data_IF_513520113169
#
_entry.id   IF_513520113169
#
_cell.length_a   1.000
_cell.length_b   1.000
_cell.length_c   1.000
_cell.angle_alpha   90.00
_cell.angle_beta   90.00
_cell.angle_gamma   90.00
#
_symmetry.space_group_name_H-M   'P 1'
#
loop_
_entity.id
_entity.type
_entity.pdbx_description
1 polymer ?
#
# COMPACT_ATOMS: atom_id res chain seq x y z
N UNK A 1 4.72 6.26 -18.03
CA UNK A 1 5.83 6.18 -17.25
C UNK A 1 6.89 5.45 -18.06
N UNK A 2 8.04 5.18 -17.72
CA UNK A 2 8.84 4.57 -18.38
C UNK A 2 9.79 3.16 -17.69
N UNK A 3 10.04 2.20 -19.08
CA UNK A 3 10.57 0.97 -18.70
C UNK A 3 11.44 1.59 -17.59
N UNK A 4 12.06 0.45 -16.72
CA UNK A 4 11.47 -0.48 -16.11
C UNK A 4 10.36 -0.19 -15.27
N UNK A 5 9.93 1.16 -15.12
CA UNK A 5 9.00 1.39 -13.87
C UNK A 5 7.45 0.82 -13.75
N UNK A 6 7.16 0.36 -14.77
CA UNK A 6 5.83 -0.57 -15.44
C UNK A 6 5.75 -1.73 -14.70
N UNK A 7 7.27 -2.22 -14.21
CA UNK A 7 7.17 -3.54 -13.03
C UNK A 7 5.96 -3.62 -12.10
N UNK A 8 5.18 -4.44 -11.96
CA UNK A 8 4.46 -4.75 -10.75
C UNK A 8 5.58 -4.70 -9.49
N UNK A 9 6.42 -5.99 -9.92
CA UNK A 9 7.15 -6.09 -8.87
C UNK A 9 7.71 -5.46 -8.32
N UNK A 10 8.41 -4.47 -8.59
CA UNK A 10 9.40 -3.01 -8.24
C UNK A 10 8.47 -1.59 -7.53
N UNK A 11 8.91 -0.66 -6.65
CA UNK A 11 8.34 0.54 -6.85
C UNK A 11 8.77 1.12 -6.93
N UNK A 12 7.66 1.97 -7.46
CA UNK A 12 7.67 2.95 -8.88
C UNK A 12 7.17 4.60 -8.05
N UNK A 13 7.81 4.98 -8.53
CA UNK A 13 7.39 6.84 -7.78
C UNK A 13 7.40 7.68 -9.06
N UNK A 14 6.09 8.55 -8.93
CA UNK A 14 6.03 9.48 -9.48
C UNK A 14 6.02 11.63 -8.49
N UNK A 15 6.41 12.24 -8.98
CA UNK A 15 6.46 13.36 -8.48
C UNK A 15 5.11 14.06 -8.42
N UNK A 16 5.14 14.83 -7.12
CA UNK A 16 4.80 15.98 -6.80
C UNK A 16 5.33 17.47 -7.14
N UNK A 17 4.53 18.87 -7.05
CA UNK A 17 5.26 19.78 -7.84
C UNK A 17 5.93 20.62 -6.36
N UNK A 18 5.69 20.02 -4.93
CA UNK A 18 6.48 20.33 -4.16
C UNK A 18 7.75 20.34 -4.03
N UNK A 19 8.52 20.79 -3.66
CA UNK A 19 10.55 21.37 -3.73
C UNK A 19 10.96 21.08 -2.40
N UNK A 20 10.26 20.42 -1.20
CA UNK A 20 10.24 20.28 0.10
C UNK A 20 10.61 21.38 1.12
N UNK A 21 10.50 22.48 0.59
CA UNK A 21 10.48 24.16 1.26
C UNK A 21 8.94 24.40 1.97
N UNK A 22 9.21 25.06 2.87
CA UNK A 22 7.76 25.68 3.32
C UNK A 22 7.35 26.64 2.60
N UNK A 23 6.11 26.28 2.15
CA UNK A 23 5.31 27.15 1.65
C UNK A 23 5.15 26.66 0.45
N UNK A 24 4.37 26.95 -0.78
CA UNK A 24 4.20 26.81 -2.12
C UNK A 24 4.64 27.78 -2.78
N UNK A 25 5.91 27.17 -3.32
CA UNK A 25 6.20 27.32 -4.76
C UNK A 25 6.62 27.09 -5.82
N UNK A 26 5.61 26.40 -6.22
CA UNK A 26 5.16 26.17 -7.74
C UNK A 26 4.88 27.33 -8.77
N UNK A 27 5.32 26.69 -9.66
CA UNK A 27 5.51 27.45 -11.03
C UNK A 27 4.55 26.95 -11.87
N UNK A 28 3.98 25.95 -12.89
CA UNK A 28 3.16 25.66 -13.69
C UNK A 28 2.11 24.90 -13.18
N UNK A 29 2.24 23.97 -12.06
CA UNK A 29 1.51 23.61 -11.44
C UNK A 29 0.97 24.28 -9.83
N UNK A 30 -0.47 23.98 -10.14
CA UNK A 30 -1.45 25.18 -9.15
C UNK A 30 -0.87 25.21 -7.68
N UNK A 31 -0.17 24.14 -7.45
CA UNK A 31 -0.29 23.86 -5.99
C UNK A 31 1.02 22.76 -5.29
N UNK A 32 2.03 22.47 -4.39
CA UNK A 32 2.55 21.47 -4.49
C UNK A 32 2.31 20.40 -3.47
N UNK A 33 0.98 20.21 -3.24
CA UNK A 33 0.86 18.80 -2.94
C UNK A 33 -0.30 18.28 -4.62
N UNK A 34 -0.26 19.03 -5.57
CA UNK A 34 -0.92 18.47 -7.30
C UNK A 34 0.39 17.27 -7.48
N UNK A 35 -0.06 16.63 -8.43
CA UNK A 35 1.06 15.52 -9.16
C UNK A 35 1.44 16.79 -10.33
N UNK A 36 2.98 17.47 -10.57
CA UNK A 36 3.86 17.79 -10.99
C UNK A 36 3.79 17.46 -12.63
N UNK A 37 3.48 18.78 -12.98
CA UNK A 37 3.00 18.77 -15.04
C UNK A 37 3.88 17.32 -15.61
N UNK A 38 4.67 16.62 -15.89
CA UNK A 38 5.58 16.17 -15.81
C UNK A 38 5.72 14.34 -15.51
N UNK A 39 5.29 14.50 -14.18
CA UNK A 39 4.93 13.20 -14.13
C UNK A 39 4.04 12.01 -14.64
N UNK A 40 4.10 11.00 -14.64
CA UNK A 40 3.84 9.98 -15.67
C UNK A 40 2.53 8.70 -15.31
N UNK A 41 1.65 8.88 -15.25
CA UNK A 41 0.59 8.17 -14.96
C UNK A 41 0.89 6.25 -16.00
N UNK A 42 0.27 5.37 -15.97
CA UNK A 42 0.88 3.72 -16.30
C UNK A 42 0.18 4.25 -17.59
N UNK A 43 0.20 3.32 -18.43
CA UNK A 43 0.18 3.00 -19.88
C UNK A 43 -0.91 2.30 -19.91
N UNK A 44 -2.10 2.02 -18.81
CA UNK A 44 -2.92 1.41 -18.91
C UNK A 44 -4.32 2.58 -18.98
N UNK A 45 -4.51 3.61 -19.64
CA UNK A 45 -5.73 4.01 -19.34
C UNK A 45 -6.99 4.10 -19.92
N UNK A 46 -7.96 3.16 -18.38
CA UNK A 46 -9.07 2.97 -19.09
C UNK A 46 -10.07 3.85 -18.80
N UNK A 47 -9.57 5.25 -19.31
CA UNK A 47 -10.49 5.89 -19.92
C UNK A 47 -11.03 5.76 -21.24
N UNK A 48 -9.36 5.76 -22.12
CA UNK A 48 -9.70 5.71 -23.34
C UNK A 48 -10.69 4.19 -23.98
N UNK A 49 -11.24 4.61 -24.87
CA UNK A 49 -12.03 3.60 -25.39
C UNK A 49 -11.31 2.37 -26.30
N UNK A 50 -11.59 1.38 -26.48
CA UNK A 50 -10.88 0.52 -27.34
C UNK A 50 -11.86 0.00 -28.42
N UNK A 51 -11.61 0.11 -29.57
CA UNK A 51 -12.57 0.03 -30.72
C UNK A 51 -13.53 0.63 -30.71
N UNK A 52 -13.64 1.86 -30.04
CA UNK A 52 -14.90 2.51 -30.33
C UNK A 52 -15.79 2.19 -29.17
N UNK A 53 -15.26 1.15 -28.16
CA UNK A 53 -16.36 0.95 -27.21
C UNK A 53 -15.35 1.53 -25.94
N UNK A 54 -16.41 1.53 -24.86
CA UNK A 54 -15.79 1.96 -23.60
C UNK A 54 -15.10 0.48 -22.64
N UNK A 55 -13.99 0.45 -22.00
CA UNK A 55 -13.76 -0.76 -21.28
C UNK A 55 -15.34 -1.11 -19.98
N UNK A 56 -15.79 -2.29 -20.13
CA UNK A 56 -16.64 -2.30 -19.08
C UNK A 56 -16.18 -2.68 -17.92
N UNK A 57 -16.55 -2.13 -16.86
CA UNK A 57 -16.51 -2.29 -15.45
C UNK A 57 -16.14 -3.31 -15.22
N UNK A 58 -15.98 -4.80 -15.68
CA UNK A 58 -15.56 -6.00 -15.09
C UNK A 58 -13.96 -6.00 -15.78
N UNK A 59 -13.60 -5.27 -16.73
CA UNK A 59 -12.67 -5.42 -17.31
C UNK A 59 -11.20 -4.67 -16.89
N UNK A 60 -11.91 -3.48 -15.98
CA UNK A 60 -10.90 -2.42 -15.47
C UNK A 60 -10.41 -2.58 -13.64
N UNK A 61 -9.72 -2.67 -13.52
CA UNK A 61 -9.14 -3.06 -12.14
C UNK A 61 -8.51 -1.39 -11.18
N UNK A 62 -9.29 -0.61 -10.38
CA UNK A 62 -9.35 0.10 -9.33
C UNK A 62 -7.78 0.34 -8.54
N UNK A 63 -7.36 -1.08 -8.39
CA UNK A 63 -6.47 -1.27 -7.67
C UNK A 63 -4.69 -1.33 -8.71
N UNK A 64 -5.03 -1.44 -10.17
CA UNK A 64 -3.77 -1.63 -11.08
C UNK A 64 -3.65 0.05 -11.10
N UNK A 65 -2.70 0.67 -10.86
CA UNK A 65 -2.02 2.20 -10.70
C UNK A 65 -0.72 1.70 -10.52
N UNK A 66 -0.01 2.87 -11.46
CA UNK A 66 1.41 2.93 -11.32
C UNK A 66 1.43 5.07 -11.55
N UNK A 67 2.10 5.45 -11.00
CA UNK A 67 3.12 5.08 -9.79
C UNK A 67 2.76 4.78 -8.42
N UNK A 68 3.29 3.74 -7.91
CA UNK A 68 2.64 2.96 -6.77
C UNK A 68 2.91 4.21 -5.59
N UNK A 69 3.84 5.42 -5.33
CA UNK A 69 4.00 5.96 -4.38
C UNK A 69 4.13 7.99 -5.09
N UNK A 70 4.22 8.90 -4.42
CA UNK A 70 4.94 9.98 -4.81
C UNK A 70 5.19 10.62 -3.79
N UNK A 71 6.76 11.44 -4.63
CA UNK A 71 7.02 12.33 -3.19
C UNK A 71 7.39 13.72 -4.33
N UNK A 72 7.63 14.73 -3.44
CA UNK A 72 8.21 15.56 -3.97
C UNK A 72 9.43 15.74 -4.62
N UNK A 73 8.96 16.27 -6.23
CA UNK A 73 9.90 16.37 -7.43
C UNK A 73 10.08 17.50 -7.71
N UNK A 74 9.97 18.77 -7.21
CA UNK A 74 9.86 20.31 -7.88
C UNK A 74 9.24 20.22 -9.36
N UNK A 75 9.03 21.52 -9.36
CA UNK A 75 8.31 22.55 -10.68
C UNK A 75 9.40 23.25 -11.32
N UNK A 76 10.03 22.96 -11.69
CA UNK A 76 11.46 24.24 -12.26
C UNK A 76 11.26 24.73 -13.89
N UNK A 77 10.17 25.26 -13.82
CA UNK A 77 10.27 26.49 -14.69
C UNK A 77 10.53 27.91 -14.05
N UNK A 78 10.41 28.14 -13.03
CA UNK A 78 11.20 29.30 -12.13
C UNK A 78 11.98 28.33 -11.48
N UNK A 79 13.45 29.27 -10.88
CA UNK A 79 13.97 28.35 -9.84
C UNK A 79 14.28 28.20 -8.79
N UNK A 80 13.29 28.89 -7.83
CA UNK A 80 12.74 28.61 -6.58
C UNK A 80 11.87 27.64 -6.66
N UNK A 81 11.05 26.90 -7.48
CA UNK A 81 10.72 26.20 -7.32
C UNK A 81 10.87 24.48 -7.51
N UNK A 82 12.32 24.67 -8.08
CA UNK A 82 13.06 23.13 -8.18
C UNK A 82 13.22 22.99 -6.79
N UNK A 83 13.91 21.66 -6.71
CA UNK A 83 14.55 21.02 -5.45
C UNK A 83 15.80 21.31 -5.50
N UNK A 84 16.65 21.19 -4.22
CA UNK A 84 18.06 21.81 -4.28
C UNK A 84 18.40 20.61 -4.13
N UNK A 85 19.50 20.89 -5.15
CA UNK A 85 20.35 19.13 -5.68
C UNK A 85 21.84 20.06 -5.42
N UNK A 86 22.59 18.56 -5.16
CA UNK A 86 24.30 18.99 -5.08
C UNK A 86 24.77 18.43 -6.67
N UNK A 87 25.56 19.54 -7.05
CA UNK A 87 26.19 19.98 -8.29
C UNK A 87 27.60 19.46 -8.29
N UNK A 88 27.86 18.67 -9.57
CA UNK A 88 29.34 18.43 -9.52
C UNK A 88 30.20 19.95 -9.47
N UNK A 89 31.05 20.29 -9.04
CA UNK A 89 32.10 21.90 -9.04
C UNK A 89 32.42 22.10 -10.46
N UNK A 90 32.59 21.35 -11.31
CA UNK A 90 32.70 21.59 -12.55
C UNK A 90 31.72 21.60 -13.91
N UNK A 91 30.57 21.40 -13.08
CA UNK A 91 29.41 22.01 -14.13
C UNK A 91 29.25 22.72 -14.45
N UNK A 92 28.95 22.73 -15.72
CA UNK A 92 28.29 24.57 -16.08
C UNK A 92 27.00 25.23 -15.84
N UNK A 93 27.29 26.22 -15.59
CA UNK A 93 26.39 26.95 -14.65
C UNK A 93 26.81 27.24 -12.87
N UNK A 94 25.73 27.07 -12.76
CA UNK A 94 25.59 26.31 -10.75
C UNK A 94 26.45 25.11 -10.51
N UNK A 95 27.72 25.58 -9.17
CA UNK A 95 28.66 24.61 -8.83
C UNK A 95 28.21 24.68 -7.34
N UNK A 96 28.65 23.62 -7.03
CA UNK A 96 27.98 22.68 -5.71
C UNK A 96 26.72 22.42 -5.64
N UNK A 97 26.17 23.28 -5.88
CA UNK A 97 24.45 23.63 -5.46
C UNK A 97 23.83 23.60 -6.84
N UNK A 98 22.66 23.72 -6.97
CA UNK A 98 21.47 23.80 -8.15
C UNK A 98 19.92 23.47 -7.49
N UNK A 99 19.03 23.95 -8.67
CA UNK A 99 18.06 22.91 -8.54
C UNK A 99 17.32 22.14 -9.68
N UNK A 100 16.77 21.20 -9.59
CA UNK A 100 16.15 20.72 -10.49
C UNK A 100 14.73 19.86 -10.15
N UNK A 101 14.50 19.29 -11.49
CA UNK A 101 12.70 18.93 -10.93
C UNK A 101 13.04 17.71 -11.43
N UNK A 102 12.11 16.63 -11.19
CA UNK A 102 11.74 15.52 -11.77
C UNK A 102 11.75 14.51 -10.95
N UNK A 103 10.97 13.05 -11.42
CA UNK A 103 10.86 11.67 -10.57
C UNK A 103 12.05 11.53 -10.22
N UNK A 104 13.15 11.63 -11.42
CA UNK A 104 14.51 11.50 -10.80
C UNK A 104 14.95 11.79 -9.42
N UNK A 105 14.34 13.01 -8.60
CA UNK A 105 14.76 13.22 -7.44
C UNK A 105 13.80 12.68 -6.42
N UNK A 106 12.26 12.40 -6.93
CA UNK A 106 11.01 11.81 -5.71
C UNK A 106 11.51 10.30 -5.39
N UNK A 107 12.62 9.85 -5.97
CA UNK A 107 12.62 8.60 -5.95
C UNK A 107 13.62 8.02 -4.85
N UNK A 108 14.84 8.78 -5.24
CA UNK A 108 15.59 8.61 -3.60
C UNK A 108 15.26 8.93 -2.41
N UNK A 109 14.13 10.30 -2.48
CA UNK A 109 13.46 10.22 -1.04
C UNK A 109 12.70 9.26 -0.32
N UNK A 110 12.01 8.11 -1.49
CA UNK A 110 11.09 7.16 -1.06
C UNK A 110 12.45 5.98 -0.77
N UNK A 111 13.46 6.01 -1.79
CA UNK A 111 14.53 5.10 -1.36
C UNK A 111 14.58 5.09 -0.28
N UNK A 112 15.33 6.68 0.48
CA UNK A 112 15.47 7.16 2.09
C UNK A 112 14.70 6.21 2.86
N UNK A 113 13.71 6.20 2.91
CA UNK A 113 12.69 5.70 3.54
C UNK A 113 12.67 4.22 3.78
N UNK A 114 13.03 3.55 2.41
CA UNK A 114 12.82 1.60 2.46
C UNK A 114 14.06 1.70 3.06
N UNK A 115 15.39 2.43 2.76
CA UNK A 115 16.51 2.19 3.45
C UNK A 115 16.34 2.26 4.99
N UNK A 116 15.50 3.29 5.64
CA UNK A 116 15.47 3.49 7.02
C UNK A 116 14.24 2.38 7.39
N UNK A 117 13.91 1.62 6.48
CA UNK A 117 13.04 0.30 7.43
C UNK A 117 14.27 -0.72 7.47
N UNK A 118 14.66 -0.64 6.03
CA UNK A 118 15.93 -2.04 5.97
C UNK A 118 17.06 -1.75 6.74
N UNK A 119 17.18 -0.89 7.44
CA UNK A 119 18.52 -0.34 8.04
C UNK A 119 17.93 -1.03 9.56
N UNK A 120 16.73 -0.65 10.02
CA UNK A 120 16.14 -1.53 11.39
C UNK A 120 15.71 -2.39 11.38
N UNK A 121 15.39 -3.53 10.61
CA UNK A 121 15.16 -4.79 9.94
C UNK A 121 15.26 -5.02 8.78
N UNK A 122 16.68 -5.68 8.96
CA UNK A 122 17.39 -5.65 7.70
C UNK A 122 16.88 -7.29 7.04
N UNK A 123 16.13 -7.71 7.41
CA UNK A 123 15.72 -9.08 6.92
C UNK A 123 14.43 -8.99 6.68
N UNK A 124 13.65 -7.64 6.68
CA UNK A 124 12.35 -7.98 6.05
C UNK A 124 12.29 -7.58 4.22
N UNK A 125 11.41 -8.73 3.73
CA UNK A 125 11.40 -8.86 2.38
C UNK A 125 10.71 -7.55 1.77
N UNK A 126 11.44 -7.23 0.57
CA UNK A 126 11.17 -6.21 -0.70
C UNK A 126 9.94 -5.93 -0.54
N UNK A 127 8.53 -6.68 -1.11
CA UNK A 127 7.12 -6.68 -0.52
C UNK A 127 6.91 -6.28 1.10
N UNK A 128 7.49 -6.31 1.78
CA UNK A 128 7.45 -5.70 3.29
C UNK A 128 7.59 -4.63 3.01
N UNK A 129 8.93 -4.15 2.86
CA UNK A 129 8.96 -2.75 2.68
C UNK A 129 8.24 -1.82 1.94
N UNK A 130 7.71 -2.24 0.99
CA UNK A 130 6.37 -2.30 -0.05
C UNK A 130 5.33 -1.77 0.70
N UNK A 131 4.89 -3.10 1.35
CA UNK A 131 3.81 -2.86 2.28
C UNK A 131 3.61 -1.95 3.62
N UNK A 132 4.94 -1.75 3.95
CA UNK A 132 5.29 -0.38 4.77
C UNK A 132 5.05 0.73 4.30
N UNK A 133 5.93 1.18 3.05
CA UNK A 133 5.33 2.44 2.85
C UNK A 133 4.24 2.98 2.16
N UNK A 134 3.28 1.86 1.56
CA UNK A 134 2.05 1.77 1.21
C UNK A 134 1.04 2.39 2.50
N UNK A 135 1.32 1.48 3.13
CA UNK A 135 0.80 1.96 4.41
C UNK A 135 1.09 2.82 5.51
N UNK A 136 2.00 3.72 5.17
CA UNK A 136 2.58 5.03 5.94
C UNK A 136 1.84 6.55 4.87
N UNK A 137 1.48 5.94 3.56
CA UNK A 137 1.20 6.99 2.47
C UNK A 137 0.24 7.56 2.93
N UNK A 138 0.32 8.97 2.81
CA UNK A 138 -1.02 9.75 2.86
C UNK A 138 -1.45 9.96 1.71
N UNK A 139 -3.31 9.78 1.31
CA UNK A 139 -3.40 9.98 -0.21
C UNK A 139 -4.18 11.22 0.10
N UNK A 140 -3.93 11.71 -1.17
CA UNK A 140 -4.09 13.37 -1.33
C UNK A 140 -5.99 13.10 -1.78
N UNK A 141 -7.00 13.76 -1.07
CA UNK A 141 -8.80 13.90 -1.05
C UNK A 141 -8.49 14.88 -2.25
N UNK A 142 -9.08 14.73 -3.30
CA UNK A 142 -9.70 15.84 -4.71
C UNK A 142 -10.03 16.50 -3.96
N UNK A 143 -10.94 16.64 -3.03
CA UNK A 143 -11.39 18.04 -2.52
C UNK A 143 -10.51 19.21 -2.13
N UNK A 144 -9.24 18.72 -1.79
CA UNK A 144 -8.07 19.62 -1.29
C UNK A 144 -7.39 20.16 -2.41
N UNK A 145 -7.56 19.34 -3.97
CA UNK A 145 -6.84 20.00 -5.11
C UNK A 145 -7.94 20.43 -5.82
N UNK A 146 -8.03 21.97 -6.27
CA UNK A 146 -8.88 22.45 -6.96
C UNK A 146 -8.49 22.34 -7.98
N UNK A 147 -7.69 21.80 -8.66
CA UNK A 147 -7.80 21.45 -10.37
C UNK A 147 -8.01 19.76 -10.46
N UNK A 148 -8.55 18.74 -9.75
CA UNK A 148 -8.97 17.91 -9.62
C UNK A 148 -10.46 17.66 -9.44
N UNK A 149 -11.36 18.95 -9.26
CA UNK A 149 -12.43 19.27 -8.56
C UNK A 149 -13.28 18.77 -9.45
N UNK A 150 -13.14 18.99 -10.63
CA UNK A 150 -13.69 18.32 -12.28
C UNK A 150 -13.37 16.93 -12.44
N UNK A 151 -12.51 16.72 -12.11
CA UNK A 151 -11.47 15.11 -12.46
C UNK A 151 -12.39 14.01 -11.38
N UNK A 152 -12.01 12.83 -12.03
CA UNK A 152 -12.55 11.55 -11.02
C UNK A 152 -11.33 11.54 -10.27
N UNK A 153 -12.02 10.66 -9.35
CA UNK A 153 -10.81 10.13 -8.24
C UNK A 153 -9.90 9.17 -8.89
N UNK A 154 -10.26 8.20 -10.21
CA UNK A 154 -9.35 7.50 -10.60
C UNK A 154 -8.55 8.28 -11.22
N UNK A 155 -8.16 9.46 -12.07
CA UNK A 155 -7.29 10.29 -12.21
C UNK A 155 -6.42 10.27 -11.94
N UNK A 156 -6.49 11.01 -10.52
CA UNK A 156 -5.87 11.16 -9.27
C UNK A 156 -5.40 10.18 -9.12
N UNK A 157 -5.59 8.95 -8.95
CA UNK A 157 -5.15 8.16 -7.92
C UNK A 157 -4.24 7.59 -9.12
N UNK A 158 -4.53 7.51 -10.66
CA UNK A 158 -3.58 7.25 -11.97
C UNK A 158 -2.37 7.98 -11.33
N UNK A 159 -2.23 9.28 -11.28
CA UNK A 159 -1.05 9.98 -11.35
C UNK A 159 -0.33 10.27 -9.75
N UNK A 160 -1.17 10.22 -8.53
CA UNK A 160 -0.78 9.74 -7.08
C UNK A 160 -0.37 8.22 -6.66
N UNK A 161 -0.77 6.98 -7.08
CA UNK A 161 -0.44 5.76 -6.64
C UNK A 161 -1.65 5.87 -5.32
N UNK A 162 -0.76 5.17 -4.20
CA UNK A 162 -1.12 5.06 -2.53
C UNK A 162 -0.82 6.47 -2.06
N UNK A 163 -0.45 7.51 -2.63
CA UNK A 163 -0.12 8.72 -2.38
C UNK A 163 1.79 8.88 -1.59
N UNK A 164 1.52 9.57 -0.85
CA UNK A 164 3.05 10.04 -0.14
C UNK A 164 3.67 9.62 1.05
N UNK A 165 4.36 8.70 1.33
CA UNK A 165 4.97 8.24 2.50
C UNK A 165 5.16 9.21 3.56
N UNK A 166 4.65 8.92 4.62
CA UNK A 166 5.00 9.61 5.83
C UNK A 166 5.99 8.91 6.79
N UNK A 167 7.11 9.92 7.03
CA UNK A 167 8.51 9.23 7.39
C UNK A 167 7.85 8.99 9.10
N UNK A 168 6.70 10.16 9.46
CA UNK A 168 6.69 9.74 11.13
C UNK A 168 5.87 8.26 11.14
N UNK A 169 4.93 7.75 9.96
CA UNK A 169 3.86 6.72 9.89
C UNK A 169 5.13 5.99 9.38
N UNK A 170 6.35 5.61 8.88
CA UNK A 170 6.91 4.19 8.77
C UNK A 170 7.03 3.38 9.67
N UNK A 171 7.49 3.46 10.63
CA UNK A 171 7.79 2.41 11.54
C UNK A 171 7.44 2.69 13.17
N UNK A 172 6.86 3.83 13.36
CA UNK A 172 6.50 4.66 14.74
C UNK A 172 5.08 3.86 14.90
N UNK A 173 5.06 2.90 16.42
CA UNK A 173 3.93 2.90 17.00
C UNK A 173 3.82 3.27 18.37
N UNK A 174 2.60 4.33 18.33
CA UNK A 174 2.12 4.81 19.32
C UNK A 174 1.24 4.32 20.36
N UNK A 175 1.34 5.28 21.51
CA UNK A 175 0.14 4.11 22.73
C UNK A 175 -1.16 3.90 21.74
N UNK A 176 -1.44 4.20 21.00
CA UNK A 176 -2.63 4.19 20.43
C UNK A 176 -2.46 3.58 19.17
N UNK A 177 -1.81 3.18 18.38
CA UNK A 177 -1.50 2.12 17.44
C UNK A 177 -0.43 1.62 17.12
N UNK A 178 -0.81 0.26 16.46
CA UNK A 178 0.17 -0.90 16.04
C UNK A 178 0.14 -1.43 15.04
N UNK A 179 0.96 -1.88 14.61
CA UNK A 179 1.97 -2.29 12.95
C UNK A 179 2.02 -3.84 13.37
N UNK A 180 0.90 -4.09 12.87
CA UNK A 180 1.37 -6.25 12.62
C UNK A 180 1.79 -6.10 11.09
N UNK A 181 2.80 -7.04 11.54
CA UNK A 181 3.49 -7.42 9.82
C UNK A 181 3.38 -9.05 9.93
N UNK A 182 3.40 -9.10 8.70
CA UNK A 182 2.70 -10.74 8.33
C UNK A 182 3.72 -10.97 7.16
N UNK A 183 4.48 -12.08 6.88
CA UNK A 183 5.09 -12.43 6.37
C UNK A 183 4.96 -13.99 5.72
N UNK A 184 4.03 -14.34 4.97
CA UNK A 184 4.02 -16.06 4.65
C UNK A 184 3.84 -16.20 3.31
N UNK A 185 3.55 -17.42 3.20
CA UNK A 185 3.56 -18.24 1.71
C UNK A 185 1.90 -18.66 1.81
N UNK A 186 1.63 -18.66 0.48
CA UNK A 186 -0.14 -19.06 0.18
C UNK A 186 -0.25 -20.03 -1.56
N UNK A 187 -0.49 -21.30 -1.25
CA UNK A 187 -0.55 -21.89 -2.25
C UNK A 187 -2.24 -21.15 -2.95
N UNK A 188 -2.39 -21.94 -4.49
CA UNK A 188 -3.32 -21.40 -5.02
C UNK A 188 -4.83 -22.29 -4.79
N UNK A 189 -5.91 -21.55 -4.28
CA UNK A 189 -7.06 -22.05 -4.13
C UNK A 189 -6.93 -22.12 -2.58
N UNK A 190 -5.66 -21.73 -2.12
CA UNK A 190 -5.89 -21.71 -0.26
C UNK A 190 -6.50 -21.09 0.18
N UNK A 191 -7.36 -20.42 1.16
CA UNK A 191 -7.57 -19.71 2.26
C UNK A 191 -6.26 -19.83 3.63
N UNK A 192 -6.32 -18.75 4.22
CA UNK A 192 -5.34 -18.17 5.40
C UNK A 192 -6.21 -17.62 6.35
N UNK A 193 -6.34 -17.78 7.43
CA UNK A 193 -7.19 -16.84 8.82
C UNK A 193 -6.04 -16.70 9.68
N UNK A 194 -5.49 -15.46 9.64
CA UNK A 194 -4.91 -14.64 11.15
C UNK A 194 -5.33 -14.65 12.24
N UNK A 195 -5.38 -15.14 13.31
CA UNK A 195 -6.39 -14.66 14.47
C UNK A 195 -6.00 -12.96 14.92
N UNK A 196 -6.65 -12.30 14.89
CA UNK A 196 -6.43 -11.29 16.23
C UNK A 196 -7.11 -10.71 16.83
N UNK A 197 -6.97 -10.83 18.54
CA UNK A 197 -7.72 -11.11 19.60
C UNK A 197 -7.44 -9.30 20.04
N UNK A 198 -8.94 -8.78 20.38
CA UNK A 198 -8.99 -7.70 20.56
C UNK A 198 -9.06 -7.30 22.15
N UNK A 199 -8.13 -6.54 22.79
CA UNK A 199 -8.32 -6.05 24.10
C UNK A 199 -9.40 -5.83 24.80
N UNK A 200 -9.99 -6.43 25.68
CA UNK A 200 -11.73 -5.79 26.00
C UNK A 200 -12.05 -4.79 26.57
N UNK A 201 -10.93 -4.27 27.08
CA UNK A 201 -11.38 -2.55 27.50
C UNK A 201 -12.21 -1.86 26.05
N UNK A 202 -12.20 -2.08 25.29
CA UNK A 202 -12.43 -1.35 23.89
C UNK A 202 -13.83 -1.58 24.16
N UNK A 203 -14.51 -2.30 24.66
CA UNK A 203 -16.26 -2.42 24.38
C UNK A 203 -16.42 -1.88 25.49
N UNK A 204 -16.00 -0.91 26.71
CA UNK A 204 -16.41 -0.37 27.63
C UNK A 204 -15.88 1.23 27.01
N UNK A 205 -14.87 1.33 26.38
CA UNK A 205 -14.63 2.50 26.25
C UNK A 205 -15.46 3.34 24.82
N UNK A 206 -16.19 2.86 24.19
CA UNK A 206 -16.81 3.72 23.41
C UNK A 206 -15.79 3.72 22.00
N UNK A 207 -15.16 3.77 21.75
CA UNK A 207 -13.80 3.87 20.68
C UNK A 207 -14.17 3.02 19.49
N UNK A 208 -13.49 3.77 18.49
CA UNK A 208 -13.62 2.66 17.49
C UNK A 208 -12.50 2.56 16.89
N UNK A 209 -12.07 1.11 16.22
CA UNK A 209 -10.90 0.45 15.90
C UNK A 209 -10.70 0.89 13.97
N UNK A 210 -9.75 1.09 13.42
CA UNK A 210 -9.49 1.32 12.54
C UNK A 210 -8.18 0.48 11.85
N UNK A 211 -8.33 0.04 10.98
CA UNK A 211 -7.33 -1.06 10.12
C UNK A 211 -6.78 -0.41 8.97
N UNK A 212 -5.79 -0.01 9.08
CA UNK A 212 -5.20 0.95 7.71
C UNK A 212 -4.56 -1.08 7.03
N UNK A 213 -5.11 -1.62 6.72
CA UNK A 213 -3.66 -3.01 5.93
C UNK A 213 -3.46 -2.72 4.34
N UNK A 214 -2.27 -2.93 4.43
CA UNK A 214 -1.42 -3.02 2.68
C UNK A 214 -0.96 -4.81 2.53
N UNK A 215 -1.81 -5.07 0.95
CA UNK A 215 -0.93 -6.32 1.07
C UNK A 215 0.13 -6.32 -0.40
N UNK A 216 1.22 -6.41 -0.24
CA UNK A 216 2.09 -6.80 -1.09
C UNK A 216 2.66 -7.77 -1.60
N UNK A 217 3.26 -8.20 -2.78
CA UNK A 217 3.50 -9.64 -3.62
C UNK A 217 4.31 -9.65 -5.24
N UNK A 218 5.33 -10.60 -4.89
CA UNK A 218 6.25 -11.03 -5.89
C UNK A 218 5.62 -12.02 -6.52
N UNK A 219 5.49 -11.76 -7.97
CA UNK A 219 5.03 -13.10 -9.17
C UNK A 219 5.88 -13.45 -10.36
N UNK A 220 5.95 -14.35 -11.03
CA UNK A 220 7.02 -14.56 -11.77
C UNK A 220 5.74 -14.05 -12.99
N UNK A 221 6.14 -12.84 -13.60
CA UNK A 221 5.50 -12.45 -14.63
C UNK A 221 5.38 -13.25 -16.15
N UNK A 222 4.14 -13.13 -16.85
CA UNK A 222 4.27 -13.81 -17.97
C UNK A 222 4.70 -12.95 -19.30
N UNK A 223 5.39 -13.10 -19.94
CA UNK A 223 6.42 -12.12 -20.59
C UNK A 223 5.58 -12.24 -21.89
N UNK A 224 5.21 -11.15 -22.79
CA UNK A 224 4.41 -10.30 -23.70
C UNK A 224 2.88 -10.81 -23.80
N UNK A 225 2.42 -10.99 -22.77
CA UNK A 225 0.93 -10.69 -22.36
C UNK A 225 0.93 -10.33 -21.36
N UNK A 226 0.01 -8.88 -22.12
CA UNK A 226 -0.47 -7.84 -21.33
C UNK A 226 -1.62 -8.17 -20.07
N UNK A 227 -2.54 -8.74 -20.67
CA UNK A 227 -3.30 -9.40 -19.92
C UNK A 227 -3.05 -10.24 -18.26
N UNK A 228 -2.33 -11.17 -19.12
CA UNK A 228 -2.00 -12.29 -18.32
C UNK A 228 -0.84 -11.87 -17.31
N UNK A 229 0.21 -10.70 -17.52
CA UNK A 229 1.13 -10.30 -16.95
C UNK A 229 1.60 -10.66 -15.58
N UNK A 230 0.59 -10.30 -15.04
CA UNK A 230 0.04 -10.45 -13.59
C UNK A 230 -1.22 -12.07 -13.52
N UNK A 231 -0.22 -13.22 -13.27
CA UNK A 231 -1.55 -14.44 -13.43
C UNK A 231 -1.99 -14.78 -11.88
N UNK A 232 -1.27 -14.26 -10.83
CA UNK A 232 -1.46 -14.45 -9.77
C UNK A 232 -2.50 -13.74 -8.88
N UNK A 233 -3.22 -14.05 -8.35
CA UNK A 233 -4.05 -13.20 -7.47
C UNK A 233 -4.26 -13.54 -5.48
N UNK A 234 -3.45 -12.69 -4.97
CA UNK A 234 -3.44 -12.90 -3.55
C UNK A 234 -4.91 -11.27 -3.18
N UNK A 235 -5.26 -11.90 -2.25
CA UNK A 235 -6.19 -10.83 -1.44
C UNK A 235 -7.02 -10.97 -0.12
N UNK A 236 -6.80 -9.91 0.52
CA UNK A 236 -7.09 -10.46 1.97
C UNK A 236 -8.62 -9.53 2.32
N UNK A 237 -9.13 -10.19 3.25
CA UNK A 237 -10.49 -9.31 4.41
C UNK A 237 -10.54 -9.51 5.09
N UNK A 238 -11.38 -8.51 6.37
CA UNK A 238 -11.25 -8.35 8.02
C UNK A 238 -12.72 -9.00 8.21
N UNK A 239 -12.73 -10.41 8.70
CA UNK A 239 -13.26 -11.40 9.13
C UNK A 239 -13.50 -11.77 10.13
N UNK A 240 -15.20 -12.33 10.71
CA UNK A 240 -14.75 -13.23 12.06
C UNK A 240 -13.64 -13.74 12.07
N UNK A 241 -13.51 -14.14 13.28
CA UNK A 241 -12.30 -15.84 13.80
C UNK A 241 -13.75 -16.59 14.10
N UNK A 242 -13.91 -17.55 12.37
CA UNK A 242 -14.26 -18.56 12.76
C UNK A 242 -13.84 -19.82 11.59
N UNK A 243 -13.93 -20.70 11.79
CA UNK A 243 -13.13 -21.83 11.24
C UNK A 243 -12.98 -21.34 9.81
N UNK A 244 -11.62 -21.95 9.13
CA UNK A 244 -11.30 -21.69 7.84
C UNK A 244 -12.74 -22.07 6.57
N UNK A 245 -12.93 -23.49 6.65
CA UNK A 245 -13.78 -23.98 5.94
C UNK A 245 -14.69 -22.94 6.15
N UNK A 246 -15.60 -22.53 7.03
CA UNK A 246 -17.09 -21.37 6.96
C UNK A 246 -16.29 -20.39 5.70
N UNK A 247 -15.07 -19.87 6.07
CA UNK A 247 -14.49 -18.81 5.22
C UNK A 247 -14.42 -19.31 3.69
N UNK A 248 -14.07 -20.81 3.56
CA UNK A 248 -14.10 -20.80 1.99
C UNK A 248 -15.37 -21.57 1.63
N UNK A 249 -16.58 -21.83 2.05
CA UNK A 249 -17.27 -22.39 1.69
C UNK A 249 -18.54 -21.61 1.94
N UNK A 250 -19.12 -20.72 2.81
CA UNK A 250 -19.86 -20.04 2.44
C UNK A 250 -19.84 -18.65 2.40
N UNK A 251 -21.08 -18.21 2.19
CA UNK A 251 -21.39 -16.81 1.36
C UNK A 251 -21.04 -15.82 2.76
N UNK A 252 -20.50 -14.75 2.25
CA UNK A 252 -20.06 -13.79 3.38
C UNK A 252 -20.69 -13.19 4.26
N UNK A 253 -22.27 -12.97 4.22
CA UNK A 253 -23.16 -13.14 5.05
C UNK A 253 -22.94 -13.94 6.55
N UNK A 254 -22.02 -15.02 6.41
CA UNK A 254 -22.18 -16.03 7.65
C UNK A 254 -20.81 -15.62 7.97
N UNK A 255 -19.47 -15.15 7.46
CA UNK A 255 -18.47 -15.09 7.92
C UNK A 255 -17.77 -13.56 7.68
N UNK A 256 -18.51 -12.65 6.86
CA UNK A 256 -18.40 -11.42 7.13
C UNK A 256 -18.36 -10.62 8.42
N UNK A 257 -17.78 -9.56 8.71
CA UNK A 257 -18.28 -8.75 9.97
C UNK A 257 -19.26 -8.00 9.92
N UNK A 258 -18.89 -7.26 8.90
CA UNK A 258 -20.25 -6.54 8.09
C UNK A 258 -20.44 -5.87 6.91
N UNK A 259 -21.53 -5.64 6.44
CA UNK A 259 -21.93 -5.14 4.83
C UNK A 259 -20.62 -3.95 4.39
N UNK A 260 -19.67 -4.35 3.35
CA UNK A 260 -19.18 -2.93 3.17
C UNK A 260 -17.55 -3.40 3.39
N UNK A 261 -17.16 -4.74 4.29
CA UNK A 261 -16.11 -5.29 4.56
C UNK A 261 -15.52 -6.81 3.60
N UNK A 262 -15.77 -6.39 1.91
CA UNK A 262 -15.23 -6.98 1.01
C UNK A 262 -13.70 -7.44 1.21
N UNK A 263 -13.87 -8.57 0.32
CA UNK A 263 -12.24 -8.87 -0.13
C UNK A 263 -11.77 -7.39 -1.01
N UNK A 264 -10.69 -7.40 -0.47
CA UNK A 264 -9.33 -6.71 -1.05
C UNK A 264 -9.38 -6.31 -2.64
N UNK A 265 -9.90 -7.26 -3.49
CA UNK A 265 -9.92 -7.79 -4.79
C UNK A 265 -11.13 -6.61 -5.46
N UNK A 266 -10.46 -6.73 -6.49
CA UNK A 266 -11.55 -6.02 -7.21
C UNK A 266 -11.45 -7.11 -8.41
N UNK A 267 -12.04 -7.88 -8.70
CA UNK A 267 -12.47 -8.84 -10.29
C UNK A 267 -13.72 -9.28 -10.08
N UNK A 268 -14.50 -9.42 -11.04
CA UNK A 268 -15.99 -10.21 -11.68
C UNK A 268 -15.39 -10.90 -12.95
N UNK A 269 -14.90 -11.91 -12.53
CA UNK A 269 -14.09 -13.36 -13.35
C UNK A 269 -12.75 -13.00 -13.29
N UNK A 270 -12.02 -14.32 -12.85
CA UNK A 270 -10.61 -14.10 -12.94
C UNK A 270 -9.78 -13.90 -14.53
N UNK A 271 -10.35 -14.47 -15.19
CA UNK A 271 -9.68 -14.75 -16.42
C UNK A 271 -9.92 -13.07 -17.74
N UNK A 272 -10.69 -12.71 -17.21
CA UNK A 272 -11.00 -10.80 -17.84
C UNK A 272 -11.00 -9.96 -17.11
N UNK A 273 -9.36 -9.87 -16.30
CA UNK A 273 -8.99 -8.34 -15.53
C UNK A 273 -7.42 -8.89 -15.43
N UNK A 274 -7.17 -7.57 -15.37
CA UNK A 274 -5.36 -7.27 -15.49
C UNK A 274 -5.44 -6.86 -13.55
N UNK A 275 -4.41 -7.67 -13.05
CA UNK A 275 -4.52 -7.57 -11.61
C UNK A 275 -3.86 -6.55 -11.16
N UNK A 276 -3.25 -6.55 -9.63
CA UNK A 276 -2.42 -5.56 -9.48
C UNK A 276 -1.92 -6.45 -8.13
N UNK A 277 -0.68 -5.99 -7.63
CA UNK A 277 0.08 -7.15 -6.98
C UNK A 277 0.43 -6.26 -5.33
N UNK A 278 -0.11 -4.95 -5.60
CA UNK A 278 -0.68 -3.71 -4.39
C UNK A 278 -1.63 -3.83 -4.03
N UNK A 279 -1.99 -4.00 -2.70
CA UNK A 279 -3.64 -3.17 -2.65
C UNK A 279 -3.67 -2.51 -1.03
N UNK A 280 -4.38 -1.65 -1.04
CA UNK A 280 -4.49 -1.24 0.11
C UNK A 280 -6.10 -0.95 0.82
N UNK A 281 -6.17 -1.16 1.83
CA UNK A 281 -7.88 -1.17 2.48
C UNK A 281 -7.95 -0.54 3.73
N UNK A 282 -9.07 0.46 4.21
CA UNK A 282 -9.20 0.78 5.29
C UNK A 282 -10.80 0.36 5.90
N UNK A 283 -10.74 -0.24 6.80
CA UNK A 283 -12.00 -0.74 7.90
C UNK A 283 -12.00 -0.02 9.16
N UNK A 284 -13.20 0.25 9.60
CA UNK A 284 -13.26 1.09 10.21
C UNK A 284 -14.59 0.42 11.28
N UNK A 285 -13.87 -0.32 12.51
CA UNK A 285 -15.53 -1.24 13.15
C UNK A 285 -15.61 0.34 14.11
N UNK A 286 -17.02 0.15 14.75
CA UNK A 286 -18.05 1.23 15.58
C UNK A 286 -17.86 0.21 16.47
N UNK A 287 -18.07 1.20 17.98
CA UNK A 287 -18.00 0.48 19.29
C UNK A 287 -18.94 -0.89 19.08
N UNK A 288 -20.34 -0.58 18.54
CA UNK A 288 -21.39 -1.79 17.97
C UNK A 288 -20.51 -2.83 17.26
N UNK A 289 -19.76 -2.58 16.56
CA UNK A 289 -19.39 -3.74 15.69
C UNK A 289 -18.30 -4.39 16.57
N UNK A 290 -17.47 -3.60 17.69
CA UNK A 290 -16.63 -4.20 18.31
C UNK A 290 -17.59 -5.39 19.57
N UNK A 291 -18.06 -4.97 20.11
CA UNK A 291 -19.81 -5.77 20.84
C UNK A 291 -19.97 -7.10 19.85
N UNK A 292 -19.62 -6.68 18.75
CA UNK A 292 -21.01 -8.04 17.90
C UNK A 292 -20.26 -9.10 17.47
N UNK A 293 -18.42 -8.42 17.23
CA UNK A 293 -17.37 -9.52 16.75
C UNK A 293 -16.65 -10.34 18.14
N UNK A 294 -17.07 -10.12 18.99
CA UNK A 294 -16.63 -10.43 20.65
C UNK A 294 -15.30 -9.97 20.32
N UNK A 295 -14.22 -11.25 20.84
CA UNK A 295 -12.80 -10.88 21.60
C UNK A 295 -12.09 -11.46 20.05
N UNK A 296 -12.27 -11.23 19.24
CA UNK A 296 -11.12 -11.30 18.00
C UNK A 296 -12.22 -11.23 16.34
N UNK A 297 -10.93 -11.08 16.10
CA UNK A 297 -11.63 -11.03 14.28
C UNK A 297 -10.27 -11.70 14.01
N UNK A 298 -10.42 -12.10 12.40
CA UNK A 298 -9.48 -12.64 11.12
C UNK A 298 -9.08 -11.83 10.32
N UNK A 299 -7.58 -11.69 10.15
CA UNK A 299 -7.49 -11.60 8.72
C UNK A 299 -7.34 -12.76 7.69
N UNK A 300 -8.40 -13.07 6.95
CA UNK A 300 -8.32 -13.09 5.37
C UNK A 300 -7.56 -13.12 4.64
N UNK A 301 -6.49 -14.16 3.99
CA UNK A 301 -5.88 -14.16 2.97
C UNK A 301 -6.36 -15.24 2.24
N UNK A 302 -6.51 -14.82 0.87
CA UNK A 302 -6.68 -16.47 -0.04
C UNK A 302 -6.03 -16.04 -1.56
N UNK A 303 -5.99 -17.26 -2.33
CA UNK A 303 -4.72 -16.75 -3.45
C UNK A 303 -5.70 -17.92 -4.57
N UNK A 304 -5.54 -16.95 -5.55
CA UNK A 304 -6.42 -17.52 -7.02
C UNK A 304 -5.60 -17.18 -7.77
N UNK A 305 -5.00 -17.90 -9.17
CA UNK A 305 -4.70 -17.83 -10.45
C UNK A 305 -5.75 -17.59 -11.66
N UNK A 306 -5.05 -17.46 -12.67
CA UNK A 306 -5.51 -17.87 -14.24
C UNK A 306 -4.98 -18.88 -14.15
N UNK A 307 -6.18 -19.88 -15.22
CA UNK A 307 -5.88 -20.73 -15.66
C UNK A 307 -5.75 -20.42 -17.42
N UNK A 308 -6.29 -19.45 -18.22
CA UNK A 308 -5.50 -19.37 -19.79
C UNK A 308 -4.40 -18.40 -19.89
N UNK A 309 -3.59 -19.36 -19.16
CA UNK A 309 -1.90 -18.90 -19.18
C UNK A 309 -0.67 -19.98 -20.03
N UNK A 310 0.15 -20.01 -20.36
CA UNK A 310 0.95 -20.77 -20.47
C UNK A 310 1.31 -21.94 -20.04
N UNK A 311 1.01 -22.84 -20.30
CA UNK A 311 1.31 -23.80 -19.53
C UNK A 311 2.37 -24.04 -18.80
N UNK A 312 3.72 -23.78 -18.60
CA UNK A 312 4.61 -23.67 -17.87
C UNK A 312 4.53 -23.10 -16.74
N UNK A 313 3.70 -21.69 -16.84
CA UNK A 313 3.56 -20.82 -16.06
C UNK A 313 2.76 -21.61 -15.22
N UNK A 314 1.42 -22.02 -15.62
CA UNK A 314 0.42 -23.06 -14.99
C UNK A 314 0.81 -23.88 -13.92
N UNK A 315 1.70 -25.06 -14.58
CA UNK A 315 2.51 -25.71 -13.71
C UNK A 315 3.45 -25.01 -12.67
N UNK A 316 4.03 -23.78 -12.73
CA UNK A 316 4.90 -23.12 -11.58
C UNK A 316 4.06 -22.68 -11.05
N UNK A 317 2.86 -21.77 -10.97
CA UNK A 317 1.64 -21.48 -9.84
C UNK A 317 1.44 -22.72 -9.11
N UNK A 318 1.20 -24.15 -9.83
CA UNK A 318 0.10 -24.98 -8.98
C UNK A 318 1.19 -25.58 -8.17
N UNK A 319 2.60 -25.52 -8.58
CA UNK A 319 3.72 -26.72 -7.82
C UNK A 319 4.35 -25.49 -6.92
N UNK A 320 3.77 -24.34 -6.35
CA UNK A 320 4.73 -23.88 -5.65
C UNK A 320 3.75 -23.03 -4.31
N UNK A 321 4.43 -22.32 -3.87
CA UNK A 321 3.65 -21.86 -2.80
C UNK A 321 4.08 -20.23 -2.95
N UNK A 322 3.09 -19.35 -2.92
CA UNK A 322 3.23 -17.66 -3.16
C UNK A 322 3.36 -16.68 -2.04
N UNK A 323 4.36 -15.90 -2.07
CA UNK A 323 5.28 -15.42 -0.85
C UNK A 323 4.54 -14.21 -0.95
N UNK A 324 3.95 -13.63 0.21
CA UNK A 324 3.52 -12.03 0.38
C UNK A 324 3.35 -11.87 1.54
N UNK A 325 3.30 -10.20 1.41
CA UNK A 325 3.12 -9.53 2.74
C UNK A 325 2.24 -8.64 3.42
N UNK A 326 1.91 -8.36 4.02
CA UNK A 326 0.80 -7.70 4.89
C UNK A 326 1.40 -6.91 5.85
N UNK A 327 1.08 -5.54 5.77
CA UNK A 327 1.28 -4.38 6.93
C UNK A 327 -0.08 -3.83 6.95
N UNK A 328 -0.27 -4.29 8.48
CA UNK A 328 -1.47 -3.86 8.95
C UNK A 328 -1.63 -3.04 10.33
N UNK A 329 -1.97 -1.64 9.92
CA UNK A 329 -1.89 -0.52 11.24
C UNK A 329 -3.14 -0.87 11.88
N UNK A 330 -3.17 -1.13 13.07
CA UNK A 330 -4.25 -0.88 14.08
C UNK A 330 -4.55 0.81 14.65
N UNK A 331 -5.20 1.37 14.90
CA UNK A 331 -5.60 2.57 15.64
C UNK A 331 -7.05 2.73 16.19
N UNK A 332 -6.48 3.27 17.28
CA UNK A 332 -7.79 3.43 17.98
C UNK A 332 -8.03 4.85 18.00
N UNK A 333 -9.19 5.38 17.57
CA UNK A 333 -9.75 6.63 17.43
C UNK A 333 -10.82 6.58 18.39
N UNK A 334 -10.61 7.38 19.45
CA UNK A 334 -11.22 8.15 20.37
C UNK A 334 -12.43 8.83 19.88
N UNK A 335 -13.45 8.32 20.87
CA UNK A 335 -14.73 9.59 20.63
C UNK A 335 -14.64 10.52 21.90
N UNK A 336 -13.81 10.14 22.78
CA UNK A 336 -14.21 11.67 23.77
C UNK A 336 -11.99 11.06 24.22
N UNK A 337 -11.78 9.98 24.79
CA UNK A 337 -10.51 10.11 25.05
C UNK A 337 -9.44 8.69 24.68
N UNK A 338 -8.24 9.22 24.15
CA UNK A 338 -7.65 8.47 23.84
C UNK A 338 -7.50 6.62 25.21
N UNK A 339 -7.35 6.19 24.98
CA UNK A 339 -6.83 5.02 26.46
C UNK A 339 -5.67 5.22 26.43
N UNK A 340 -4.84 5.86 25.44
CA UNK A 340 -3.17 5.23 25.45
C UNK A 340 -2.50 3.79 25.85
N UNK A 341 -3.57 2.79 25.12
CA UNK A 341 -3.42 1.30 26.61
C UNK A 341 -3.30 0.21 25.11
N UNK A 342 -3.57 1.07 23.87
CA UNK A 342 -3.62 -0.34 22.42
C UNK A 342 -2.49 -1.16 22.44
N UNK A 343 -1.40 -0.03 22.41
CA UNK A 343 0.17 -0.55 21.97
C UNK A 343 0.20 -1.93 22.88
N UNK A 344 0.25 -1.87 24.26
CA UNK A 344 0.16 -2.56 25.27
C UNK A 344 -0.40 -3.75 25.47
N UNK A 345 -1.57 -3.52 25.24
CA UNK A 345 -2.93 -4.62 25.52
C UNK A 345 -2.89 -5.74 24.41
N UNK A 346 -2.65 -4.89 22.91
CA UNK A 346 -2.48 -5.91 21.96
C UNK A 346 -1.12 -6.98 22.07
N UNK A 347 -0.66 -6.22 22.44
CA UNK A 347 0.77 -7.40 22.57
C UNK A 347 0.89 -8.07 24.07
N UNK A 348 -0.14 -7.88 24.38
CA UNK A 348 -0.68 -8.45 25.70
C UNK A 348 -1.17 -10.11 25.69
N UNK A 349 -2.51 -9.40 24.75
CA UNK A 349 -3.33 -10.37 24.06
C UNK A 349 -2.59 -11.20 22.71
N UNK A 350 -2.31 -11.16 21.88
CA UNK A 350 -1.82 -11.76 20.79
C UNK A 350 -0.63 -11.83 21.05
N UNK A 351 -0.21 -13.26 20.79
CA UNK A 351 0.81 -14.03 20.26
C UNK A 351 1.71 -13.41 18.95
N UNK A 352 2.59 -12.42 19.23
CA UNK A 352 3.10 -11.50 18.27
C UNK A 352 4.53 -11.95 18.38
N UNK A 353 5.25 -11.91 17.64
CA UNK A 353 7.00 -11.49 18.14
C UNK A 353 7.37 -10.25 17.77
N UNK A 354 7.22 -9.54 18.61
CA UNK A 354 7.84 -8.32 18.95
C UNK A 354 9.05 -8.22 18.03
N UNK A 355 9.26 -7.93 16.35
CA UNK A 355 10.55 -7.55 16.47
C UNK A 355 11.71 -6.22 16.53
N UNK A 356 10.46 -5.03 16.92
CA UNK A 356 11.71 -3.99 17.50
C UNK A 356 12.67 -4.28 18.76
N UNK A 357 12.08 -5.25 20.24
CA UNK A 357 13.13 -5.82 21.04
C UNK A 357 14.30 -6.97 20.54
N UNK A 358 13.98 -8.14 18.91
CA UNK A 358 14.93 -8.49 18.88
C UNK A 358 16.13 -7.40 17.88
N UNK A 359 15.80 -6.72 17.43
CA UNK A 359 16.49 -5.40 16.73
C UNK A 359 17.22 -4.75 17.75
N UNK A 360 17.15 -4.41 18.47
CA UNK A 360 17.66 -3.96 20.10
C UNK A 360 19.09 -4.66 20.21
N UNK A 361 18.76 -5.60 20.78
CA UNK A 361 19.90 -6.87 20.82
C UNK A 361 20.97 -7.20 20.27
N UNK A 362 20.82 -6.72 18.68
CA UNK A 362 21.83 -7.46 17.86
C UNK A 362 23.01 -6.20 17.81
N UNK A 363 22.50 -4.86 18.36
CA UNK A 363 23.03 -3.56 18.36
C UNK A 363 24.41 -3.66 19.99
N UNK A 364 24.19 -4.63 20.40
CA UNK A 364 24.88 -4.72 21.92
C UNK A 364 26.34 -5.94 21.29
N UNK A 365 25.65 -6.65 20.90
CA UNK A 365 26.86 -7.84 20.37
C UNK A 365 28.05 -7.70 19.50
N UNK A 366 27.71 -6.43 18.80
CA UNK A 366 29.10 -5.80 18.18
C UNK A 366 30.22 -4.56 18.71
N UNK A 367 30.09 -4.62 20.17
CA UNK A 367 30.96 -3.78 20.92
C UNK A 367 31.67 -4.90 21.74
N UNK A 368 32.63 -5.58 21.30
CA UNK A 368 33.69 -6.50 22.33
C UNK A 368 34.60 -7.19 21.67
#
# INVERSE_FOLDING_TARGET
MSEPSESLNNVSVGALAGNLEDGDNTDVTPNNLSPAYYTRKFHFDYSQPVNKQPLRRNQSNKHLNKPDLVFDGGDLFKYEAGIEILRSPMADGEKYYGRSCGTSLSTPLVTSYAAEILNTYPSLRTQTVKALLINSASYFKKNNLPEFRISTESVLKSLVGFGKPQKDKLLSTDNNSIIFLVEDEIEIGQILTIPIILPSYLKETGNKLKFDISLCYSFLPVKDNHLNYLPLYISFNLVQNTDIKIVAEKDHAVYGIKTGFSWSEDHHGIENRIFSNAQFKSYTLQSNDLNAVGDSIALGVRCLAKEEIPATHLSHLKSRKHYFSVAMRVTELPENKASNQLYSEMIACNDILNIAETAGDATIELES
#
